data_IF_965188359578
#
_entry.id   IF_965188359578
#
_cell.length_a   1.000
_cell.length_b   1.000
_cell.length_c   1.000
_cell.angle_alpha   90.00
_cell.angle_beta   90.00
_cell.angle_gamma   90.00
#
_symmetry.space_group_name_H-M   'P 1'
#
loop_
_entity.id
_entity.type
_entity.pdbx_description
1 polymer ?
#
# COMPACT_ATOMS: atom_id res chain seq x y z
N UNK A 1 8.16 -34.48 -17.52
CA UNK A 1 8.18 -34.04 -18.38
C UNK A 1 7.70 -32.69 -17.80
N UNK A 2 9.14 -31.84 -17.72
CA UNK A 2 8.79 -30.25 -17.43
C UNK A 2 8.09 -29.48 -18.34
N UNK A 3 6.98 -29.18 -18.00
CA UNK A 3 5.82 -27.88 -19.11
C UNK A 3 7.12 -27.07 -19.37
N UNK A 4 7.41 -26.65 -20.60
CA UNK A 4 8.33 -26.21 -20.88
C UNK A 4 7.67 -24.12 -20.89
N UNK A 5 7.37 -23.96 -19.98
CA UNK A 5 6.61 -22.02 -20.16
C UNK A 5 7.23 -21.38 -20.96
N UNK A 6 6.81 -20.91 -21.92
CA UNK A 6 7.31 -20.02 -22.89
C UNK A 6 8.14 -18.57 -21.98
N UNK A 7 9.00 -18.60 -22.96
CA UNK A 7 9.95 -17.12 -22.33
C UNK A 7 9.18 -16.27 -21.65
N UNK A 8 7.93 -15.83 -22.06
CA UNK A 8 7.26 -14.70 -21.78
C UNK A 8 6.30 -15.24 -20.45
N UNK A 9 5.89 -16.47 -20.34
CA UNK A 9 5.34 -16.75 -19.34
C UNK A 9 6.82 -16.89 -17.91
N UNK A 10 8.02 -17.17 -18.16
CA UNK A 10 8.77 -17.32 -17.27
C UNK A 10 8.90 -15.68 -17.20
N UNK A 11 9.28 -14.62 -17.42
CA UNK A 11 9.05 -13.34 -17.62
C UNK A 11 8.15 -12.98 -16.28
N UNK A 12 6.80 -12.69 -16.83
CA UNK A 12 6.29 -12.73 -16.29
C UNK A 12 6.21 -13.20 -14.43
N UNK A 13 6.05 -14.78 -14.46
CA UNK A 13 6.51 -14.79 -12.82
C UNK A 13 7.82 -14.35 -12.31
N UNK A 14 8.93 -13.92 -12.93
CA UNK A 14 10.43 -13.31 -12.12
C UNK A 14 9.90 -12.12 -11.79
N UNK A 15 8.92 -10.83 -12.85
CA UNK A 15 8.80 -9.84 -12.66
C UNK A 15 7.86 -9.82 -10.93
N UNK A 16 6.71 -10.60 -11.10
CA UNK A 16 5.88 -10.69 -9.72
C UNK A 16 6.86 -11.38 -8.51
N UNK A 17 7.29 -11.85 -9.11
CA UNK A 17 9.18 -12.68 -7.60
C UNK A 17 9.35 -11.53 -7.37
N UNK A 18 10.27 -10.78 -8.27
CA UNK A 18 10.70 -9.40 -8.19
C UNK A 18 9.94 -8.56 -7.21
N UNK A 19 8.69 -8.06 -7.64
CA UNK A 19 8.38 -7.45 -7.16
C UNK A 19 7.54 -7.70 -5.57
N UNK A 20 7.26 -8.72 -5.52
CA UNK A 20 7.03 -9.45 -4.01
C UNK A 20 8.25 -9.29 -3.35
N UNK A 21 9.84 -9.41 -3.58
CA UNK A 21 10.90 -9.04 -2.91
C UNK A 21 11.36 -8.27 -2.64
N UNK A 22 11.12 -7.14 -3.43
CA UNK A 22 11.40 -5.59 -3.29
C UNK A 22 10.24 -5.08 -2.16
N UNK A 23 9.02 -5.15 -2.15
CA UNK A 23 7.98 -4.86 -1.30
C UNK A 23 8.25 -5.63 0.45
N UNK A 24 8.81 -6.89 0.38
CA UNK A 24 9.36 -7.48 1.43
C UNK A 24 10.23 -6.67 2.13
N UNK A 25 11.34 -6.72 1.32
CA UNK A 25 12.56 -5.90 2.02
C UNK A 25 12.81 -4.55 2.51
N UNK A 26 11.26 -3.81 1.67
CA UNK A 26 10.93 -2.43 1.85
C UNK A 26 10.03 -2.47 3.05
N UNK A 27 9.09 -3.19 3.22
CA UNK A 27 8.33 -3.45 4.73
C UNK A 27 8.99 -3.67 5.93
N UNK A 28 10.11 -4.88 5.51
CA UNK A 28 10.91 -4.76 6.66
C UNK A 28 11.75 -3.32 7.12
N UNK A 29 11.89 -2.89 6.07
CA UNK A 29 12.67 -1.60 6.56
C UNK A 29 12.07 -0.65 7.72
N UNK A 30 10.95 -0.52 7.01
CA UNK A 30 9.81 0.38 7.45
C UNK A 30 9.22 0.44 8.36
N UNK A 31 9.09 -1.04 8.95
CA UNK A 31 8.77 -1.67 10.22
C UNK A 31 9.32 -1.55 11.18
N UNK A 32 11.26 -1.07 10.53
CA UNK A 32 12.19 -1.00 11.90
C UNK A 32 12.41 0.07 12.10
N UNK A 33 12.11 1.47 11.28
CA UNK A 33 11.94 2.70 11.35
C UNK A 33 11.04 3.32 11.60
N UNK A 34 9.80 2.65 11.60
CA UNK A 34 8.57 3.15 12.34
C UNK A 34 8.11 4.77 11.88
N UNK A 35 8.03 5.48 10.40
CA UNK A 35 7.85 6.78 9.99
C UNK A 35 6.83 7.25 10.47
N UNK A 36 7.11 8.29 11.07
CA UNK A 36 5.99 8.96 11.92
C UNK A 36 5.26 8.61 13.10
N UNK A 37 5.93 7.58 14.02
CA UNK A 37 5.42 6.39 14.92
C UNK A 37 4.18 5.57 13.93
N UNK A 38 4.26 5.28 12.64
CA UNK A 38 3.34 4.17 11.83
C UNK A 38 3.86 2.81 11.75
N UNK A 39 3.09 1.94 11.93
CA UNK A 39 3.39 0.63 11.18
C UNK A 39 2.73 0.36 9.73
N UNK A 40 3.72 -0.36 8.78
CA UNK A 40 3.20 -0.20 7.58
C UNK A 40 2.04 -0.58 7.19
N UNK A 41 1.00 -1.46 7.94
CA UNK A 41 -0.57 -1.36 7.98
C UNK A 41 -1.10 -0.15 8.37
N UNK A 42 -0.63 0.67 8.96
CA UNK A 42 -1.74 2.06 9.46
C UNK A 42 -1.02 2.64 8.42
N UNK A 43 0.10 3.19 8.24
CA UNK A 43 1.09 4.03 6.85
C UNK A 43 -0.02 3.73 5.45
N UNK A 44 -0.55 2.16 5.46
CA UNK A 44 -1.06 1.63 4.13
C UNK A 44 -2.67 1.86 3.91
N UNK A 45 -3.00 2.22 5.22
CA UNK A 45 -4.56 2.85 5.49
C UNK A 45 -4.45 3.95 4.68
N UNK A 46 -4.00 4.84 5.14
CA UNK A 46 -3.68 6.43 4.60
C UNK A 46 -2.86 6.91 3.62
N UNK A 47 -2.18 5.74 3.20
CA UNK A 47 -2.11 5.93 0.89
C UNK A 47 -3.16 4.93 0.51
N UNK A 48 -4.00 4.05 1.03
CA UNK A 48 -5.38 3.59 0.53
C UNK A 48 -6.34 4.95 0.01
N UNK A 49 -6.88 6.14 1.17
CA UNK A 49 -7.39 7.32 0.90
C UNK A 49 -6.63 7.86 -0.30
N UNK A 50 -5.49 8.09 -0.08
CA UNK A 50 -4.89 9.12 -0.71
C UNK A 50 -4.91 8.78 -1.90
N UNK A 51 -4.06 7.29 -2.31
CA UNK A 51 -4.16 6.80 -3.66
C UNK A 51 -5.61 6.71 -4.69
N UNK A 52 -6.37 6.43 -3.64
CA UNK A 52 -8.03 6.06 -4.61
C UNK A 52 -8.43 7.47 -4.63
N UNK A 53 -8.03 8.34 -3.99
CA UNK A 53 -8.81 9.69 -3.98
C UNK A 53 -10.49 9.98 -2.73
N UNK A 54 -10.74 8.92 -2.01
CA UNK A 54 -11.85 8.51 -1.70
C UNK A 54 -11.40 9.42 -0.43
N UNK A 55 -12.70 9.77 0.42
CA UNK A 55 -12.26 10.65 1.48
C UNK A 55 -12.93 9.67 2.45
N UNK A 56 -13.56 9.07 2.53
CA UNK A 56 -13.94 7.39 2.98
C UNK A 56 -14.37 5.90 2.47
N UNK A 57 -14.44 5.24 2.73
CA UNK A 57 -14.68 3.58 2.72
C UNK A 57 -15.02 2.78 3.81
N UNK A 58 -15.77 1.38 3.48
CA UNK A 58 -16.13 0.89 4.67
C UNK A 58 -15.37 0.11 4.94
N UNK A 59 -14.88 -0.24 6.27
CA UNK A 59 -14.34 -1.40 7.19
C UNK A 59 -14.27 -2.69 6.14
N UNK A 60 -15.14 -3.06 5.69
CA UNK A 60 -15.18 -4.48 5.34
C UNK A 60 -14.95 -4.52 3.91
N UNK A 61 -14.44 -3.40 2.87
CA UNK A 61 -14.34 -3.13 1.95
C UNK A 61 -12.33 -2.52 2.34
N UNK A 62 -12.14 -1.90 3.06
CA UNK A 62 -10.55 -1.79 3.47
C UNK A 62 -10.09 -3.05 3.81
N UNK A 63 -10.57 -4.40 4.86
CA UNK A 63 -10.42 -5.43 5.20
C UNK A 63 -10.00 -6.32 3.92
N UNK A 64 -10.60 -6.42 2.70
CA UNK A 64 -10.97 -6.88 2.01
C UNK A 64 -9.92 -6.69 0.76
N UNK A 65 -9.51 -5.30 0.64
CA UNK A 65 -8.63 -4.48 -0.24
C UNK A 65 -7.07 -4.99 0.06
N UNK A 66 -6.81 -4.84 1.36
CA UNK A 66 -5.57 -5.13 2.11
C UNK A 66 -5.44 -6.60 1.95
N UNK A 67 -6.50 -7.50 1.65
CA UNK A 67 -6.70 -9.18 2.13
C UNK A 67 -6.14 -9.75 3.45
N UNK A 68 -6.90 -8.52 4.48
CA UNK A 68 -6.71 -8.67 5.95
C UNK A 68 -7.95 -9.03 6.42
N UNK A 69 -8.10 -9.62 7.76
CA UNK A 69 -9.35 -10.14 8.54
C UNK A 69 -10.32 -8.54 9.02
N UNK A 70 -11.52 -8.47 8.90
CA UNK A 70 -11.88 -7.34 9.36
C UNK A 70 -12.04 -6.61 11.00
N UNK A 71 -11.53 -8.09 11.72
CA UNK A 71 -11.04 -7.37 13.37
C UNK A 71 -9.58 -6.59 13.30
N UNK A 72 -8.75 -7.55 12.30
CA UNK A 72 -7.23 -6.89 12.15
C UNK A 72 -7.56 -5.40 11.70
N UNK A 73 -7.94 -4.96 10.80
CA UNK A 73 -7.77 -3.60 10.10
C UNK A 73 -9.05 -3.29 11.30
N UNK A 74 -10.13 -3.22 11.95
CA UNK A 74 -10.70 -2.71 12.98
C UNK A 74 -9.32 -1.91 14.14
N UNK A 75 -8.54 -3.11 14.32
CA UNK A 75 -7.45 -2.90 15.42
C UNK A 75 -6.35 -1.59 14.94
N UNK A 76 -6.25 -1.69 13.43
CA UNK A 76 -5.12 -0.35 12.96
C UNK A 76 -6.45 1.10 12.71
N UNK A 77 -7.23 0.55 12.19
CA UNK A 77 -8.13 1.66 12.30
C UNK A 77 -8.40 2.77 13.23
N UNK A 78 -8.82 1.82 14.61
CA UNK A 78 -9.13 2.50 16.23
C UNK A 78 -7.62 2.82 16.57
N UNK A 79 -6.71 1.87 16.00
CA UNK A 79 -5.18 2.88 16.82
C UNK A 79 -5.18 4.58 15.88
N UNK A 80 -5.24 4.57 14.57
CA UNK A 80 -5.83 5.80 13.53
C UNK A 80 -6.33 6.54 13.97
N UNK A 81 -7.97 6.33 14.54
CA UNK A 81 -8.78 7.01 14.95
C UNK A 81 -8.44 7.60 16.55
N UNK A 82 -7.67 7.03 17.57
CA UNK A 82 -7.13 7.71 18.73
C UNK A 82 -6.50 8.63 18.39
N UNK A 83 -5.30 8.45 17.33
CA UNK A 83 -4.33 9.89 16.80
C UNK A 83 -5.00 10.72 15.79
N UNK A 84 -6.66 11.22 15.81
CA UNK A 84 -7.06 11.52 15.06
C UNK A 84 -6.95 11.57 13.77
N UNK A 85 -6.43 10.50 13.13
CA UNK A 85 -5.36 10.74 11.35
C UNK A 85 -6.48 10.18 10.86
N UNK A 86 -7.43 8.82 10.97
CA UNK A 86 -9.15 8.61 10.83
C UNK A 86 -9.67 9.27 11.59
N UNK A 87 -11.32 9.31 11.11
CA UNK A 87 -12.28 8.85 11.79
C UNK A 87 -13.45 7.78 11.53
N UNK A 88 -14.27 7.01 12.32
CA UNK A 88 -15.17 6.24 11.99
C UNK A 88 -16.82 6.33 12.79
N UNK A 89 -17.24 6.05 11.79
CA UNK A 89 -18.81 6.33 12.24
C UNK A 89 -19.38 4.56 12.07
N UNK A 90 -20.52 4.60 12.59
CA UNK A 90 -21.57 2.81 12.45
C UNK A 90 -22.09 3.42 11.28
N UNK A 91 -22.61 2.38 10.90
CA UNK A 91 -23.48 2.31 9.45
C UNK A 91 -24.47 0.94 9.66
N UNK A 92 -25.79 0.78 9.18
CA UNK A 92 -26.20 -0.52 9.37
C UNK A 92 -26.37 -1.70 9.40
N UNK A 93 -25.16 -2.12 8.84
CA UNK A 93 -24.06 -3.39 8.74
C UNK A 93 -22.68 -2.83 8.67
N UNK A 94 -22.14 -2.23 8.83
CA UNK A 94 -20.43 -2.17 8.83
C UNK A 94 -20.64 -0.32 9.65
N UNK A 95 -19.03 -0.20 9.07
CA UNK A 95 -18.22 1.04 9.48
C UNK A 95 -17.95 1.94 8.81
N UNK A 96 -18.29 3.38 8.40
CA UNK A 96 -17.90 3.90 7.96
C UNK A 96 -15.93 4.38 8.32
N UNK A 97 -14.82 4.74 7.36
CA UNK A 97 -14.04 5.24 7.64
C UNK A 97 -13.32 6.40 6.75
N UNK A 98 -12.75 7.07 7.41
CA UNK A 98 -12.60 8.77 6.53
C UNK A 98 -11.65 9.46 6.96
N UNK A 99 -10.57 9.46 6.55
CA UNK A 99 -8.76 10.07 6.23
C UNK A 99 -9.57 11.45 6.98
N UNK A 100 -8.99 12.34 8.02
CA UNK A 100 -8.69 13.35 8.23
C UNK A 100 -7.13 14.13 7.83
N UNK A 101 -7.73 15.73 7.38
CA UNK A 101 -6.77 16.53 6.74
C UNK A 101 -5.34 15.84 8.16
N UNK A 102 -5.22 15.88 9.17
CA UNK A 102 -4.09 15.33 10.13
C UNK A 102 -3.45 14.06 9.57
N UNK A 103 -4.39 13.24 8.97
CA UNK A 103 -4.24 11.77 8.18
C UNK A 103 -3.09 12.33 7.24
N UNK A 104 -3.88 12.95 6.48
CA UNK A 104 -3.03 13.45 4.97
C UNK A 104 -1.65 13.93 5.54
N UNK A 105 -1.51 14.79 6.21
CA UNK A 105 -0.42 15.65 6.55
C UNK A 105 0.41 14.57 7.22
N UNK A 106 0.25 13.98 8.23
CA UNK A 106 0.55 12.54 8.50
C UNK A 106 1.50 11.60 7.61
N UNK A 107 0.57 11.40 6.56
CA UNK A 107 1.00 10.67 5.63
C UNK A 107 2.25 11.15 4.53
N UNK A 108 2.02 12.55 4.13
CA UNK A 108 3.43 13.11 3.82
C UNK A 108 4.29 13.22 4.70
N UNK A 109 4.36 13.79 5.86
CA UNK A 109 5.22 13.49 7.22
C UNK A 109 5.94 12.18 6.96
N UNK A 110 5.59 10.91 6.93
CA UNK A 110 6.05 10.36 6.91
C UNK A 110 7.04 9.71 5.38
N UNK A 111 6.03 10.27 4.49
CA UNK A 111 7.01 10.24 3.00
C UNK A 111 8.21 10.70 2.91
N UNK A 112 8.27 11.99 3.97
CA UNK A 112 9.31 12.96 4.18
C UNK A 112 10.32 12.43 4.79
N UNK A 113 10.01 11.48 5.97
CA UNK A 113 11.11 10.79 6.39
C UNK A 113 11.93 9.81 6.15
N UNK A 114 11.06 9.22 5.08
CA UNK A 114 11.56 7.81 4.85
C UNK A 114 12.70 8.35 3.04
N UNK A 115 12.00 9.44 2.43
CA UNK A 115 12.10 10.34 1.33
C UNK A 115 14.29 9.77 0.65
N UNK A 116 15.38 10.31 1.83
CA UNK A 116 16.47 10.66 1.96
C UNK A 116 16.88 8.48 1.83
N UNK A 117 16.05 8.32 2.40
CA UNK A 117 16.86 6.71 2.84
C UNK A 117 16.63 5.95 1.16
N UNK A 118 15.36 6.54 0.51
CA UNK A 118 14.80 5.62 -0.52
C UNK A 118 15.78 6.03 -1.50
N UNK A 119 15.82 7.51 -1.38
CA UNK A 119 17.02 8.53 -2.65
C UNK A 119 18.27 7.36 -2.43
N UNK A 120 18.66 6.77 -1.39
CA UNK A 120 20.12 6.36 -0.94
C UNK A 120 20.11 5.19 -1.38
N UNK A 121 18.84 4.51 -1.46
CA UNK A 121 18.56 3.31 -1.59
C UNK A 121 18.62 3.13 -3.54
N UNK A 122 18.35 3.52 -3.87
CA UNK A 122 18.44 3.60 -5.40
C UNK A 122 19.19 4.41 -6.22
N UNK A 123 20.41 4.91 -5.40
CA UNK A 123 21.62 5.44 -6.06
C UNK A 123 22.15 4.65 -6.79
N UNK A 124 22.49 5.13 -8.17
CA UNK A 124 22.75 3.73 -8.80
C UNK A 124 22.07 3.28 -10.20
N UNK A 125 20.83 3.78 -9.52
CA UNK A 125 19.47 3.70 -11.04
C UNK A 125 19.29 4.36 -11.33
N UNK A 126 18.97 4.62 -13.12
CA UNK A 126 18.35 5.98 -14.15
C UNK A 126 17.59 6.32 -13.30
N UNK A 127 16.80 7.73 -13.55
CA UNK A 127 15.79 8.24 -13.55
C UNK A 127 14.57 7.60 -14.47
N UNK A 128 15.26 7.67 -15.65
CA UNK A 128 14.68 7.08 -17.06
C UNK A 128 14.01 5.86 -16.63
N UNK A 129 14.62 4.63 -16.20
CA UNK A 129 14.38 3.38 -15.86
C UNK A 129 13.36 3.38 -15.12
N UNK A 130 13.87 4.09 -13.98
CA UNK A 130 12.73 4.46 -12.57
C UNK A 130 11.11 4.20 -13.19
N UNK A 131 11.06 5.74 -13.97
CA UNK A 131 9.87 5.95 -14.19
C UNK A 131 9.41 4.98 -15.38
N UNK A 132 10.59 4.49 -16.29
CA UNK A 132 9.66 3.09 -16.97
C UNK A 132 9.14 2.24 -16.25
N UNK A 133 9.65 1.44 -14.82
CA UNK A 133 9.38 0.60 -14.09
C UNK A 133 8.13 0.93 -13.60
N UNK A 134 7.73 2.17 -13.17
CA UNK A 134 6.39 2.99 -12.47
C UNK A 134 5.82 2.48 -12.99
N UNK A 135 5.49 3.20 -14.49
CA UNK A 135 4.35 3.03 -15.78
C UNK A 135 4.26 1.36 -15.35
N UNK A 136 5.24 0.48 -16.01
CA UNK A 136 4.66 -0.84 -16.26
C UNK A 136 4.19 -1.31 -14.70
N UNK A 137 4.36 -0.99 -13.66
CA UNK A 137 3.90 -1.62 -12.36
C UNK A 137 2.58 -0.97 -12.14
N UNK A 138 2.18 0.39 -12.76
CA UNK A 138 1.40 1.34 -12.45
C UNK A 138 0.23 0.93 -13.32
N UNK A 139 0.59 0.18 -14.59
CA UNK A 139 -0.27 -0.76 -15.86
C UNK A 139 -0.94 -1.92 -15.16
N UNK A 140 0.23 -2.48 -14.69
CA UNK A 140 -0.16 -4.28 -14.46
C UNK A 140 -1.16 -3.77 -12.79
N UNK A 141 -0.99 -2.84 -11.70
CA UNK A 141 -1.59 -2.91 -10.68
C UNK A 141 -3.33 -2.29 -11.48
N UNK A 142 -3.37 -1.03 -12.32
CA UNK A 142 -4.52 -1.19 -12.92
C UNK A 142 -5.44 -2.28 -13.43
N UNK A 143 -4.66 -2.92 -13.79
CA UNK A 143 -5.21 -4.39 -14.11
C UNK A 143 -6.14 -4.94 -13.24
N UNK A 144 -5.17 -5.51 -12.32
CA UNK A 144 -5.58 -6.04 -11.22
C UNK A 144 -6.93 -5.32 -10.42
N UNK A 145 -6.50 -4.31 -10.59
CA UNK A 145 -7.72 -3.37 -9.91
C UNK A 145 -9.27 -3.19 -10.32
N UNK A 146 -8.97 -3.51 -11.53
CA UNK A 146 -10.28 -4.02 -12.38
C UNK A 146 -10.93 -4.91 -12.71
N UNK A 147 -9.89 -6.27 -12.34
CA UNK A 147 -10.52 -7.59 -12.43
C UNK A 147 -11.50 -8.12 -11.94
N UNK A 148 -13.05 -8.50 -12.38
CA UNK A 148 -14.01 -8.54 -12.06
C UNK A 148 -13.95 -9.32 -10.68
N UNK A 149 -14.79 -9.35 -9.51
CA UNK A 149 -15.15 -10.07 -8.56
C UNK A 149 -15.10 -11.21 -8.78
N UNK A 150 -14.36 -12.48 -8.43
CA UNK A 150 -14.17 -13.82 -9.31
C UNK A 150 -15.67 -14.34 -8.32
#
# INVERSE_FOLDING_TARGET
MPISRSRDERTVLDLFTEIAIVEHLLRNRYDRSAPAGMTTGQFGILTHFIRSGKSREKLSLLAWAFQDSEDYMAEKVASLVTRGLLASAPSNQDIWVEITDAGREMHGQALSEIGPEVEQLLEGIDLDDLQTSLRVVQDIRRTLDNLPDR
#
